data_IF_387092158816
#
_entry.id   IF_387092158816
#
_cell.length_a   1.000
_cell.length_b   1.000
_cell.length_c   1.000
_cell.angle_alpha   90.00
_cell.angle_beta   90.00
_cell.angle_gamma   90.00
#
_symmetry.space_group_name_H-M   'P 1'
#
loop_
_entity.id
_entity.type
_entity.pdbx_description
1 polymer ?
#
# COMPACT_ATOMS: atom_id res chain seq x y z
N UNK A 1 -42.51 -23.36 -32.46
CA UNK A 1 -41.38 -22.10 -33.42
C UNK A 1 -41.63 -21.01 -32.03
N UNK A 2 -40.43 -20.60 -31.71
CA UNK A 2 -40.30 -19.45 -30.80
C UNK A 2 -38.71 -20.09 -29.93
N UNK A 3 -37.86 -19.33 -30.75
CA UNK A 3 -36.05 -19.13 -30.68
C UNK A 3 -35.53 -18.36 -31.46
N UNK A 4 -35.24 -17.26 -31.45
CA UNK A 4 -34.34 -16.44 -31.91
C UNK A 4 -34.33 -14.63 -31.65
N UNK A 5 -33.64 -14.33 -30.94
CA UNK A 5 -33.12 -13.02 -30.36
C UNK A 5 -32.37 -12.37 -29.19
N UNK A 6 -31.74 -13.11 -28.80
CA UNK A 6 -30.68 -12.82 -28.03
C UNK A 6 -29.15 -12.85 -28.07
N UNK A 7 -28.58 -12.82 -29.38
CA UNK A 7 -27.11 -12.85 -29.87
C UNK A 7 -26.67 -11.78 -30.52
N UNK A 8 -27.20 -10.35 -30.36
CA UNK A 8 -26.93 -9.28 -31.09
C UNK A 8 -26.23 -7.81 -29.99
N UNK A 9 -25.97 -7.80 -29.18
CA UNK A 9 -25.30 -7.12 -28.38
C UNK A 9 -24.23 -7.08 -27.79
N UNK A 10 -23.40 -7.89 -28.04
CA UNK A 10 -21.56 -8.12 -27.60
C UNK A 10 -20.31 -7.99 -28.73
N UNK A 11 -20.83 -7.65 -29.86
CA UNK A 11 -19.90 -7.59 -31.33
C UNK A 11 -20.01 -6.09 -31.58
N UNK A 12 -20.41 -4.97 -30.61
CA UNK A 12 -20.19 -3.70 -30.71
C UNK A 12 -18.95 -2.93 -30.20
N UNK A 13 -18.13 -3.69 -29.25
CA UNK A 13 -16.45 -2.72 -28.39
C UNK A 13 -15.14 -3.24 -29.29
N UNK A 14 -15.78 -4.41 -30.27
CA UNK A 14 -13.72 -4.67 -31.05
C UNK A 14 -13.81 -4.35 -31.87
N UNK A 15 -14.65 -3.49 -32.79
CA UNK A 15 -14.35 -2.61 -33.85
C UNK A 15 -13.40 -1.26 -33.90
N UNK A 16 -13.21 -0.62 -32.63
CA UNK A 16 -12.47 0.45 -32.84
C UNK A 16 -11.22 0.46 -32.46
N UNK A 17 -10.86 -0.82 -32.05
CA UNK A 17 -9.18 -1.04 -32.11
C UNK A 17 -8.26 -0.75 -32.76
N UNK A 18 -8.94 -1.01 -34.18
CA UNK A 18 -8.00 -0.88 -35.73
C UNK A 18 -7.35 0.31 -36.06
N UNK A 19 -8.17 1.32 -36.01
CA UNK A 19 -7.84 2.73 -36.44
C UNK A 19 -7.27 3.48 -35.56
N UNK A 20 -6.69 3.08 -34.48
CA UNK A 20 -5.97 3.79 -33.50
C UNK A 20 -3.94 3.72 -34.36
N UNK A 21 -3.99 2.75 -35.26
CA UNK A 21 -2.38 2.38 -35.39
C UNK A 21 -2.52 3.28 -36.84
N UNK A 22 -2.77 4.50 -37.10
CA UNK A 22 -2.25 5.14 -38.21
C UNK A 22 -2.00 6.66 -37.85
N UNK A 23 -1.85 7.18 -36.62
CA UNK A 23 -1.45 8.43 -36.40
C UNK A 23 -0.19 8.30 -35.32
N UNK A 24 0.81 7.29 -35.39
CA UNK A 24 2.03 7.70 -34.96
C UNK A 24 2.87 7.77 -35.76
N UNK A 25 2.78 8.96 -36.38
CA UNK A 25 4.66 9.19 -36.81
C UNK A 25 4.34 11.38 -36.39
N UNK A 26 5.38 11.59 -36.28
CA UNK A 26 5.96 13.11 -35.62
C UNK A 26 5.13 13.84 -34.41
N UNK A 27 5.69 13.51 -33.02
CA UNK A 27 6.37 14.55 -32.23
C UNK A 27 6.71 14.00 -31.03
N UNK A 28 8.36 14.06 -31.69
CA UNK A 28 9.25 13.99 -30.88
C UNK A 28 9.56 15.22 -29.79
N UNK A 29 8.81 15.24 -28.00
CA UNK A 29 8.89 16.14 -27.38
C UNK A 29 10.80 16.00 -26.51
N UNK A 30 11.70 16.80 -26.78
CA UNK A 30 12.65 16.60 -25.62
C UNK A 30 11.88 17.54 -24.79
N UNK A 31 12.94 16.81 -23.73
CA UNK A 31 12.43 17.21 -21.76
C UNK A 31 13.31 18.61 -22.19
N UNK A 32 12.51 19.55 -21.49
CA UNK A 32 13.55 20.53 -21.44
C UNK A 32 14.14 20.93 -20.12
N UNK A 33 15.03 20.73 -19.76
CA UNK A 33 15.88 20.52 -18.64
C UNK A 33 15.89 22.02 -18.18
N UNK A 34 14.98 22.61 -17.01
CA UNK A 34 15.49 23.82 -16.48
C UNK A 34 16.80 23.68 -15.58
N UNK A 35 18.00 24.29 -15.57
CA UNK A 35 18.89 24.80 -14.58
C UNK A 35 18.65 25.12 -13.36
N UNK A 36 18.97 24.27 -12.43
CA UNK A 36 18.56 25.15 -11.02
C UNK A 36 19.73 25.53 -10.39
N UNK A 37 19.85 27.15 -10.71
CA UNK A 37 20.98 27.75 -10.09
C UNK A 37 21.14 27.44 -8.76
N UNK A 38 22.50 27.08 -8.79
CA UNK A 38 23.23 26.84 -6.92
C UNK A 38 22.98 28.27 -6.22
N UNK A 39 22.35 28.21 -5.35
CA UNK A 39 22.69 29.47 -4.26
C UNK A 39 24.11 29.11 -3.14
N UNK A 40 24.97 29.37 -3.54
CA UNK A 40 26.10 29.36 -2.54
C UNK A 40 26.01 30.28 -1.19
N UNK A 41 25.92 29.71 -0.17
CA UNK A 41 25.79 30.41 1.34
C UNK A 41 27.22 31.11 1.95
N UNK A 42 27.20 31.79 2.32
CA UNK A 42 29.07 32.40 2.78
C UNK A 42 29.10 31.34 4.13
N UNK A 43 30.25 31.30 4.64
CA UNK A 43 30.31 30.53 6.11
C UNK A 43 29.99 31.73 7.12
N UNK A 44 29.80 31.03 7.96
CA UNK A 44 29.31 31.58 9.69
C UNK A 44 30.66 31.55 10.35
N UNK A 45 31.32 32.39 11.13
CA UNK A 45 32.29 32.50 11.99
C UNK A 45 31.99 31.90 13.45
N UNK A 46 32.64 30.94 13.93
CA UNK A 46 32.94 30.31 15.36
C UNK A 46 33.24 31.45 15.87
N UNK A 47 32.85 31.77 17.55
CA UNK A 47 33.40 32.42 18.08
C UNK A 47 33.77 31.03 19.47
N UNK A 48 35.39 31.93 19.94
CA UNK A 48 36.07 30.59 20.91
C UNK A 48 35.42 30.34 22.62
N UNK A 49 35.86 29.30 22.56
CA UNK A 49 35.96 28.75 23.87
C UNK A 49 35.79 29.36 25.34
N UNK A 50 35.53 29.15 26.40
CA UNK A 50 35.59 29.92 27.66
C UNK A 50 35.47 28.72 28.62
N UNK A 51 36.55 28.32 29.56
CA UNK A 51 36.55 27.06 30.51
C UNK A 51 36.21 27.48 31.60
N UNK A 52 35.54 26.86 32.69
CA UNK A 52 34.47 26.78 33.92
C UNK A 52 35.58 27.02 35.00
N UNK A 53 34.88 28.48 36.15
CA UNK A 53 35.45 28.38 37.40
C UNK A 53 34.57 28.50 38.57
N UNK A 54 35.00 27.74 39.73
CA UNK A 54 34.46 26.80 41.12
C UNK A 54 33.69 27.96 41.70
N UNK A 55 32.81 27.17 42.75
CA UNK A 55 31.83 28.41 43.32
C UNK A 55 32.44 28.97 44.32
N UNK A 56 31.59 29.68 44.82
CA UNK A 56 31.70 30.22 46.36
C UNK A 56 30.77 30.23 47.20
N UNK A 57 30.45 29.78 48.24
CA UNK A 57 29.58 29.65 49.29
C UNK A 57 28.94 30.86 50.10
N UNK A 58 28.16 30.27 50.38
CA UNK A 58 27.21 30.79 52.19
C UNK A 58 26.99 32.32 51.92
N UNK A 59 25.55 32.77 52.73
CA UNK A 59 25.08 34.11 53.33
C UNK A 59 23.62 34.53 53.07
N UNK A 60 22.37 33.89 53.36
CA UNK A 60 21.55 34.50 54.66
C UNK A 60 20.90 35.39 54.42
N UNK A 61 19.51 35.28 54.84
CA UNK A 61 18.67 36.33 55.46
C UNK A 61 18.07 37.15 54.48
N UNK A 62 16.80 37.77 54.44
CA UNK A 62 15.76 37.34 54.95
C UNK A 62 14.49 38.13 53.87
N UNK A 63 13.07 37.40 54.76
CA UNK A 63 11.61 38.10 54.32
C UNK A 63 11.32 39.23 53.77
N UNK A 64 9.45 38.68 53.35
CA UNK A 64 8.87 39.62 52.59
C UNK A 64 7.74 39.17 51.90
N UNK A 65 6.27 38.64 52.66
CA UNK A 65 5.25 37.75 51.78
C UNK A 65 4.79 38.36 50.29
N UNK A 66 4.16 37.22 49.96
CA UNK A 66 2.98 37.33 49.56
C UNK A 66 2.71 36.50 48.43
N UNK A 67 1.15 35.68 49.43
CA UNK A 67 0.59 34.70 48.86
C UNK A 67 0.41 34.53 47.35
N UNK A 68 0.95 33.87 46.24
CA UNK A 68 -0.04 33.21 44.97
C UNK A 68 0.02 32.01 44.86
N UNK A 69 -0.64 31.44 45.13
CA UNK A 69 -0.99 29.84 45.41
C UNK A 69 -1.57 29.13 43.78
N UNK A 70 -0.66 29.34 42.76
CA UNK A 70 -0.12 28.36 41.55
C UNK A 70 0.45 27.01 41.76
N UNK A 71 -0.40 25.91 42.31
CA UNK A 71 0.03 24.55 42.44
C UNK A 71 0.78 24.54 40.68
N UNK A 72 2.23 24.55 40.97
CA UNK A 72 2.87 24.28 39.50
C UNK A 72 3.31 22.80 40.18
N UNK A 73 2.55 21.76 40.00
CA UNK A 73 3.40 20.32 39.94
C UNK A 73 4.74 20.27 39.37
N UNK A 74 6.06 20.27 39.60
CA UNK A 74 7.16 19.65 39.17
C UNK A 74 6.98 18.42 38.85
N UNK A 75 6.99 18.31 37.98
CA UNK A 75 6.98 16.93 37.06
C UNK A 75 8.61 17.08 36.40
N UNK A 76 9.35 16.27 36.85
CA UNK A 76 10.64 16.22 37.11
C UNK A 76 11.16 15.47 35.59
N UNK A 77 11.50 16.36 34.81
CA UNK A 77 12.01 16.05 33.33
C UNK A 77 12.35 14.87 33.20
N UNK A 78 13.48 13.78 33.51
CA UNK A 78 13.76 12.58 34.29
C UNK A 78 12.80 11.28 33.93
N UNK A 79 11.50 11.84 34.41
CA UNK A 79 10.49 10.60 35.01
C UNK A 79 9.67 10.46 33.28
N UNK A 80 9.88 11.72 32.13
CA UNK A 80 9.12 11.55 31.85
C UNK A 80 9.97 11.10 29.99
N UNK A 81 11.55 11.75 30.68
CA UNK A 81 12.52 10.56 29.50
C UNK A 81 12.53 8.96 29.67
N UNK A 82 12.62 8.90 30.90
CA UNK A 82 12.80 7.46 31.45
C UNK A 82 11.76 6.61 30.75
N UNK A 83 10.23 7.44 31.04
CA UNK A 83 8.99 6.58 30.48
C UNK A 83 8.97 6.57 28.86
N UNK A 84 9.73 7.30 28.11
CA UNK A 84 9.29 7.81 26.62
C UNK A 84 10.80 6.25 26.02
N UNK A 85 11.48 6.01 26.87
CA UNK A 85 12.85 5.65 26.66
C UNK A 85 12.43 3.78 26.66
N UNK A 86 11.88 3.46 28.14
CA UNK A 86 11.42 2.57 28.70
C UNK A 86 9.82 2.01 27.62
N UNK A 87 9.31 2.60 27.11
CA UNK A 87 7.93 2.55 26.16
C UNK A 87 8.59 2.15 24.95
N UNK A 88 9.45 2.74 24.36
CA UNK A 88 10.24 2.65 22.69
C UNK A 88 11.33 0.96 23.13
N UNK A 89 12.13 1.07 24.33
CA UNK A 89 11.97 -0.55 24.37
C UNK A 89 11.50 -1.64 24.48
N UNK A 90 10.19 -1.40 25.03
CA UNK A 90 9.56 -2.53 25.49
C UNK A 90 8.39 -2.60 24.03
N UNK A 91 8.44 -1.66 23.34
CA UNK A 91 7.88 -1.74 21.57
C UNK A 91 8.76 -2.50 20.75
N UNK A 92 10.29 -2.43 20.77
CA UNK A 92 10.58 -2.91 19.96
C UNK A 92 11.25 -4.51 20.75
N UNK A 93 10.82 -4.79 21.79
CA UNK A 93 10.94 -6.31 22.21
C UNK A 93 9.77 -7.16 22.09
N UNK A 94 8.93 -6.39 22.28
CA UNK A 94 7.52 -7.12 22.15
C UNK A 94 7.35 -7.52 20.34
N UNK A 95 7.34 -6.68 19.41
CA UNK A 95 7.07 -6.98 17.92
C UNK A 95 8.49 -8.01 17.63
N UNK A 96 9.72 -8.01 18.04
CA UNK A 96 10.13 -9.07 18.33
C UNK A 96 10.07 -10.74 19.41
N UNK A 97 9.17 -10.97 20.53
CA UNK A 97 8.89 -11.55 20.90
C UNK A 97 7.41 -12.50 20.70
N UNK A 98 6.47 -11.42 19.69
CA UNK A 98 5.49 -12.42 19.16
C UNK A 98 5.53 -13.10 17.53
N UNK A 99 7.00 -12.82 17.72
CA UNK A 99 7.48 -13.64 16.02
C UNK A 99 8.00 -14.70 16.32
N UNK A 100 8.62 -14.55 17.84
CA UNK A 100 9.98 -15.75 18.55
C UNK A 100 8.63 -16.66 19.20
N UNK A 101 7.49 -16.68 19.49
CA UNK A 101 6.25 -17.48 19.72
C UNK A 101 5.48 -18.12 18.75
N UNK A 102 5.84 -17.77 17.19
CA UNK A 102 5.50 -18.02 16.31
C UNK A 102 6.21 -19.41 15.57
N UNK A 103 7.39 -19.09 15.84
CA UNK A 103 8.16 -19.94 15.27
C UNK A 103 8.70 -21.76 15.78
N UNK A 104 7.97 -21.80 16.49
CA UNK A 104 7.64 -23.12 17.15
C UNK A 104 6.58 -24.26 15.83
N UNK A 105 6.08 -23.38 15.48
CA UNK A 105 4.61 -23.67 14.52
C UNK A 105 5.57 -24.34 13.01
N UNK A 106 7.16 -24.15 13.05
CA UNK A 106 7.39 -24.53 11.75
C UNK A 106 8.84 -25.87 12.38
N UNK A 107 8.36 -26.46 11.33
CA UNK A 107 9.37 -27.63 11.24
C UNK A 107 10.89 -27.40 12.07
N UNK A 108 12.05 -28.21 12.40
CA UNK A 108 13.32 -27.66 12.69
C UNK A 108 14.26 -27.38 12.01
N UNK A 109 13.95 -28.26 10.84
CA UNK A 109 14.68 -28.16 9.21
C UNK A 109 14.88 -26.97 8.94
N UNK A 110 13.90 -25.88 8.67
CA UNK A 110 13.16 -24.29 8.47
C UNK A 110 13.29 -23.77 9.36
N UNK A 111 13.00 -23.89 10.68
CA UNK A 111 13.17 -23.09 12.09
C UNK A 111 14.60 -22.01 11.95
N UNK A 112 15.72 -23.08 11.78
CA UNK A 112 16.68 -22.81 12.22
C UNK A 112 17.35 -21.84 11.37
N UNK A 113 17.76 -22.22 9.77
CA UNK A 113 17.82 -21.17 8.82
C UNK A 113 17.28 -19.89 8.87
N UNK A 114 15.62 -19.64 9.13
CA UNK A 114 14.42 -18.38 9.25
C UNK A 114 15.01 -17.77 10.44
N UNK A 115 15.29 -18.45 11.80
CA UNK A 115 15.94 -17.54 12.70
C UNK A 115 17.08 -16.90 12.60
N UNK A 116 18.27 -17.27 11.69
CA UNK A 116 19.40 -17.05 11.20
C UNK A 116 19.10 -15.59 10.28
N UNK A 117 18.31 -15.77 9.38
CA UNK A 117 17.80 -15.11 8.24
C UNK A 117 17.24 -13.69 8.84
N UNK A 118 16.13 -13.78 10.02
CA UNK A 118 15.95 -12.82 10.78
C UNK A 118 16.78 -12.26 11.23
N UNK A 119 17.78 -12.62 12.12
CA UNK A 119 18.55 -12.27 13.29
C UNK A 119 19.44 -11.20 11.98
N UNK A 120 19.95 -11.33 11.42
CA UNK A 120 20.47 -11.30 9.95
C UNK A 120 19.82 -10.25 9.23
N UNK A 121 18.63 -9.72 8.98
CA UNK A 121 17.87 -8.65 8.70
C UNK A 121 18.03 -7.89 9.53
N UNK A 122 17.70 -8.33 10.84
CA UNK A 122 17.68 -7.11 12.16
C UNK A 122 18.84 -6.20 12.27
N UNK A 123 19.75 -7.33 11.97
CA UNK A 123 21.26 -6.44 12.03
C UNK A 123 21.68 -5.85 10.68
N UNK A 124 20.72 -5.34 10.08
CA UNK A 124 21.09 -5.09 8.40
C UNK A 124 22.02 -5.87 7.58
N UNK A 125 22.17 -6.70 8.04
CA UNK A 125 23.42 -7.66 7.06
C UNK A 125 22.53 -8.81 6.21
N UNK A 126 22.39 -7.59 5.04
CA UNK A 126 21.00 -8.19 4.01
C UNK A 126 21.80 -9.05 2.97
N UNK A 127 23.21 -9.53 3.36
CA UNK A 127 23.78 -10.54 1.96
C UNK A 127 23.42 -12.13 3.12
N UNK A 128 24.02 -11.99 4.13
CA UNK A 128 23.65 -13.22 5.12
C UNK A 128 22.39 -13.49 5.37
N UNK A 129 21.93 -12.55 5.68
CA UNK A 129 19.83 -12.94 5.78
C UNK A 129 19.59 -13.52 4.60
N UNK A 130 19.55 -13.15 3.20
CA UNK A 130 19.45 -13.50 1.85
C UNK A 130 19.90 -15.20 1.92
N UNK A 131 21.20 -15.45 2.15
CA UNK A 131 21.81 -16.57 1.97
C UNK A 131 20.46 -17.59 3.04
N UNK A 132 20.61 -17.02 4.31
CA UNK A 132 20.14 -17.81 5.06
C UNK A 132 18.32 -18.04 4.90
N UNK A 133 17.69 -17.17 4.06
CA UNK A 133 16.01 -16.93 3.23
C UNK A 133 16.22 -18.48 2.12
N UNK A 134 17.39 -18.07 1.78
CA UNK A 134 17.59 -19.36 0.43
C UNK A 134 17.36 -20.44 0.95
N UNK A 135 18.21 -20.83 1.91
CA UNK A 135 18.14 -21.98 2.52
C UNK A 135 16.94 -22.23 3.27
N UNK A 136 16.47 -21.36 4.19
CA UNK A 136 14.76 -21.75 4.60
C UNK A 136 13.90 -22.04 3.79
N UNK A 137 13.65 -21.60 2.54
CA UNK A 137 13.21 -22.17 1.30
C UNK A 137 13.51 -23.15 0.75
N UNK A 138 14.59 -23.78 0.40
CA UNK A 138 14.97 -25.16 0.32
C UNK A 138 14.78 -26.04 0.92
N UNK A 139 14.79 -25.85 2.34
CA UNK A 139 15.01 -26.90 3.48
C UNK A 139 13.02 -27.02 3.65
N UNK A 140 12.24 -25.58 3.15
CA UNK A 140 10.77 -26.25 3.21
C UNK A 140 10.10 -26.98 1.95
N UNK A 141 11.08 -26.61 0.77
CA UNK A 141 10.36 -27.21 -0.56
C UNK A 141 10.42 -28.57 -0.76
N UNK A 142 11.67 -28.63 0.40
CA UNK A 142 12.25 -30.33 0.73
C UNK A 142 11.26 -31.22 1.16
N UNK A 143 10.06 -30.13 1.87
CA UNK A 143 9.29 -31.33 3.20
C UNK A 143 8.53 -31.34 2.36
N UNK A 144 7.02 -32.24 2.60
CA UNK A 144 6.01 -32.49 1.81
C UNK A 144 5.29 -31.35 2.67
N UNK A 145 3.66 -30.81 2.22
CA UNK A 145 3.05 -29.74 2.73
C UNK A 145 2.37 -30.50 4.14
N UNK A 146 2.29 -31.77 4.50
CA UNK A 146 1.67 -32.06 5.64
C UNK A 146 2.45 -31.69 6.66
N UNK A 147 3.97 -31.85 6.41
CA UNK A 147 4.81 -30.78 7.52
C UNK A 147 4.60 -29.41 8.32
N UNK A 148 4.04 -28.65 7.39
CA UNK A 148 3.26 -27.24 7.53
C UNK A 148 1.88 -27.23 7.72
N UNK A 149 0.91 -28.21 7.97
CA UNK A 149 -0.05 -28.23 8.92
C UNK A 149 -0.61 -27.12 10.03
N UNK A 150 -1.95 -26.60 10.18
CA UNK A 150 -3.27 -26.87 8.83
C UNK A 150 -2.92 -25.92 7.93
N UNK A 151 -2.00 -24.71 7.95
CA UNK A 151 -2.10 -24.25 6.45
C UNK A 151 -0.61 -24.07 5.95
N UNK A 152 -0.26 -25.16 4.76
CA UNK A 152 0.85 -24.72 4.05
C UNK A 152 1.27 -23.44 3.21
N UNK A 153 0.53 -23.38 2.60
CA UNK A 153 0.68 -22.41 1.64
C UNK A 153 0.44 -21.28 2.13
N UNK A 154 -0.06 -21.27 3.28
CA UNK A 154 0.23 -19.59 4.48
C UNK A 154 1.77 -19.49 4.69
N UNK A 155 1.78 -20.55 5.53
CA UNK A 155 3.40 -20.64 5.90
C UNK A 155 4.33 -20.55 5.04
N UNK A 156 4.50 -21.15 3.92
CA UNK A 156 5.56 -20.96 3.09
C UNK A 156 5.56 -19.68 2.15
N UNK A 157 4.18 -19.07 1.67
CA UNK A 157 4.42 -17.98 1.35
C UNK A 157 4.69 -16.92 2.07
N UNK A 158 4.40 -17.17 3.50
CA UNK A 158 4.76 -16.10 4.69
C UNK A 158 6.71 -15.94 4.46
N UNK A 159 7.43 -17.04 4.10
CA UNK A 159 8.74 -17.34 3.87
C UNK A 159 8.86 -16.03 3.01
N UNK A 160 8.08 -16.21 1.71
CA UNK A 160 8.47 -15.60 0.50
C UNK A 160 7.90 -13.93 0.65
N UNK A 161 7.03 -13.71 1.46
CA UNK A 161 6.62 -12.27 1.40
C UNK A 161 7.74 -11.62 2.65
N UNK A 162 8.14 -12.25 3.50
CA UNK A 162 9.46 -11.71 4.68
C UNK A 162 10.66 -11.74 3.64
N UNK A 163 11.06 -12.53 2.79
CA UNK A 163 12.06 -12.87 2.10
C UNK A 163 11.89 -11.45 1.04
N UNK A 164 10.61 -11.58 0.60
CA UNK A 164 10.66 -10.12 -0.30
C UNK A 164 10.70 -8.72 0.30
N UNK A 165 10.14 -8.64 1.85
CA UNK A 165 10.46 -7.85 1.89
C UNK A 165 11.77 -7.08 2.45
N UNK A 166 12.26 -7.85 3.30
CA UNK A 166 14.12 -7.66 3.15
C UNK A 166 14.79 -7.36 2.06
N UNK A 167 13.99 -7.93 0.85
CA UNK A 167 14.99 -7.68 -0.56
C UNK A 167 14.43 -6.29 -0.83
N UNK A 168 13.30 -5.70 -0.52
CA UNK A 168 12.70 -4.37 -0.58
C UNK A 168 13.93 -3.40 0.12
N UNK A 169 13.63 -3.49 1.39
CA UNK A 169 14.64 -3.01 2.55
C UNK A 169 15.97 -2.81 2.06
N UNK A 170 16.20 -3.99 1.52
CA UNK A 170 17.94 -3.86 0.75
C UNK A 170 18.20 -2.89 -0.97
N UNK A 171 16.90 -2.78 -1.21
CA UNK A 171 16.82 -1.63 -2.26
C UNK A 171 16.39 -2.35 -3.80
N UNK A 172 16.54 -4.02 -3.30
CA UNK A 172 16.74 -5.06 -4.34
C UNK A 172 15.58 -5.16 -5.10
N UNK A 173 14.34 -4.57 -5.29
CA UNK A 173 13.59 -4.33 -6.25
C UNK A 173 13.20 -5.70 -7.16
N UNK A 174 13.89 -5.53 -7.75
CA UNK A 174 13.83 -6.62 -9.15
C UNK A 174 14.23 -8.03 -8.61
N UNK A 175 14.83 -8.14 -7.71
CA UNK A 175 14.99 -9.49 -6.93
C UNK A 175 13.70 -9.71 -6.16
N UNK A 176 13.40 -8.66 -5.33
CA UNK A 176 11.99 -8.46 -4.26
C UNK A 176 10.89 -9.47 -5.21
N UNK A 177 10.62 -8.87 -6.60
CA UNK A 177 9.26 -8.98 -7.16
C UNK A 177 9.95 -10.44 -8.25
N UNK A 178 11.01 -10.99 -8.29
CA UNK A 178 11.52 -12.51 -8.63
C UNK A 178 10.54 -13.55 -7.56
N UNK A 179 11.20 -13.35 -6.10
CA UNK A 179 10.75 -13.94 -4.94
C UNK A 179 9.41 -13.92 -4.78
N UNK A 180 8.79 -13.10 -4.61
CA UNK A 180 7.06 -12.76 -4.50
C UNK A 180 6.63 -13.37 -5.80
N UNK A 181 7.02 -13.40 -7.28
CA UNK A 181 5.94 -14.08 -8.11
C UNK A 181 6.40 -15.76 -7.98
N UNK A 182 7.55 -16.08 -7.45
CA UNK A 182 8.34 -17.52 -7.78
C UNK A 182 6.81 -18.49 -6.17
N UNK A 183 6.53 -16.98 -5.33
CA UNK A 183 5.83 -17.58 -4.26
C UNK A 183 4.72 -17.64 -4.94
N UNK A 184 3.50 -16.77 -5.69
CA UNK A 184 2.60 -16.63 -5.99
C UNK A 184 2.49 -18.39 -6.83
N UNK A 185 3.42 -18.30 -7.53
CA UNK A 185 3.86 -19.55 -8.84
C UNK A 185 3.09 -21.47 -7.89
N UNK A 186 3.56 -21.15 -6.65
CA UNK A 186 3.14 -21.94 -5.62
C UNK A 186 1.89 -22.70 -5.67
N UNK A 187 1.02 -21.42 -5.44
CA UNK A 187 -0.59 -21.56 -5.50
C UNK A 187 -1.07 -22.53 -6.44
N UNK A 188 -0.38 -22.07 -7.90
CA UNK A 188 -0.63 -23.10 -9.16
C UNK A 188 -1.07 -21.91 -10.02
N UNK A 189 -0.94 -22.68 -11.48
CA UNK A 189 -1.37 -21.83 -12.70
C UNK A 189 -3.06 -21.05 -12.68
N UNK A 190 -3.81 -20.69 -11.99
CA UNK A 190 -4.76 -20.24 -11.87
C UNK A 190 -5.18 -19.68 -10.52
N UNK A 191 -4.28 -19.28 -9.46
CA UNK A 191 -5.13 -19.14 -8.36
C UNK A 191 -5.77 -17.97 -7.89
N UNK A 192 -6.34 -17.27 -8.54
CA UNK A 192 -6.72 -16.06 -9.13
C UNK A 192 -8.27 -15.84 -9.98
N UNK A 193 -8.52 -17.54 -10.38
CA UNK A 193 -9.80 -17.93 -11.10
C UNK A 193 -10.93 -17.75 -10.71
N UNK A 194 -11.91 -17.41 -11.00
CA UNK A 194 -13.20 -17.41 -10.31
C UNK A 194 -14.11 -18.42 -9.64
N UNK A 195 -13.64 -19.48 -10.57
CA UNK A 195 -14.18 -21.15 -10.61
C UNK A 195 -13.48 -21.21 -9.57
N UNK A 196 -13.77 -22.14 -8.40
CA UNK A 196 -13.50 -22.77 -7.50
C UNK A 196 -12.55 -24.28 -7.87
N UNK A 197 -13.03 -25.09 -8.44
CA UNK A 197 -12.77 -25.99 -9.48
C UNK A 197 -11.35 -25.76 -10.65
N UNK A 198 -11.05 -24.80 -10.50
CA UNK A 198 -9.86 -24.05 -11.47
C UNK A 198 -8.80 -24.03 -10.74
N UNK A 199 -9.07 -23.68 -9.62
CA UNK A 199 -8.06 -22.93 -8.08
C UNK A 199 -7.23 -24.66 -7.55
N UNK A 200 -6.56 -25.09 -8.80
CA UNK A 200 -5.55 -26.28 -8.20
C UNK A 200 -4.35 -25.47 -7.88
N UNK A 201 -3.66 -25.95 -6.85
CA UNK A 201 -2.58 -25.74 -5.91
C UNK A 201 -1.21 -26.08 -6.29
N UNK A 202 -0.01 -25.83 -6.49
CA UNK A 202 1.09 -26.12 -7.30
C UNK A 202 1.52 -27.47 -7.25
N UNK A 203 2.49 -27.75 -8.00
CA UNK A 203 2.79 -29.41 -7.55
C UNK A 203 3.76 -29.34 -6.75
N UNK A 204 3.78 -28.63 -5.56
CA UNK A 204 4.47 -28.63 -4.16
C UNK A 204 3.65 -29.15 -3.09
N UNK A 205 2.18 -28.21 -3.48
CA UNK A 205 1.10 -28.58 -2.42
C UNK A 205 -0.14 -29.58 -2.91
N UNK A 206 0.68 -31.05 -3.90
CA UNK A 206 0.11 -31.92 -3.88
C UNK A 206 -1.15 -31.78 -5.11
N UNK A 207 -1.08 -30.52 -5.73
CA UNK A 207 -2.70 -30.00 -6.51
C UNK A 207 -4.01 -30.02 -5.80
N UNK A 208 -4.05 -29.57 -4.52
CA UNK A 208 -5.10 -29.82 -3.49
C UNK A 208 -5.79 -28.83 -4.08
N UNK A 209 -7.10 -28.87 -3.94
CA UNK A 209 -8.34 -27.16 -3.99
C UNK A 209 -7.63 -26.24 -3.41
N UNK A 210 -7.46 -25.12 -3.73
CA UNK A 210 -7.06 -24.19 -3.05
C UNK A 210 -8.34 -23.55 -1.66
N UNK A 211 -7.97 -23.15 -0.67
CA UNK A 211 -8.86 -22.76 0.13
C UNK A 211 -9.44 -20.92 0.39
N UNK A 212 -10.46 -20.96 0.44
CA UNK A 212 -10.67 -19.39 0.45
C UNK A 212 -9.96 -18.70 1.13
N UNK A 213 -8.87 -19.00 2.31
CA UNK A 213 -8.04 -18.14 2.48
C UNK A 213 -6.89 -17.83 2.04
N UNK A 214 -6.41 -19.36 1.25
CA UNK A 214 -5.17 -19.00 0.20
C UNK A 214 -5.79 -18.43 -0.97
N UNK A 215 -6.78 -17.87 -1.55
CA UNK A 215 -7.31 -17.48 -2.89
C UNK A 215 -7.23 -16.02 -2.22
N UNK A 216 -7.22 -15.56 -1.17
CA UNK A 216 -7.42 -14.10 -0.50
C UNK A 216 -6.14 -14.03 -0.44
N UNK A 217 -4.82 -14.83 0.13
CA UNK A 217 -3.73 -14.73 -0.13
C UNK A 217 -3.24 -14.76 -1.51
N UNK A 218 -3.47 -15.38 -2.39
CA UNK A 218 -3.08 -14.97 -3.44
C UNK A 218 -3.17 -13.90 -4.25
N UNK A 219 -4.78 -13.04 -3.97
CA UNK A 219 -5.36 -12.02 -4.49
C UNK A 219 -4.15 -11.20 -3.86
N UNK A 220 -3.63 -11.08 -2.40
CA UNK A 220 -3.02 -10.01 -2.02
C UNK A 220 -1.69 -10.38 -2.58
N UNK A 221 -1.06 -11.33 -2.93
CA UNK A 221 0.47 -12.17 -3.49
C UNK A 221 0.21 -10.85 -5.10
N UNK A 222 -0.80 -10.94 -5.74
CA UNK A 222 -0.99 -10.31 -6.82
C UNK A 222 -0.97 -9.22 -7.02
N UNK A 223 -1.52 -8.48 -6.31
CA UNK A 223 -1.31 -6.83 -5.64
C UNK A 223 -0.46 -6.25 -5.63
N UNK A 224 0.36 -7.17 -4.33
CA UNK A 224 2.03 -7.03 -4.33
C UNK A 224 3.49 -6.41 -5.39
N UNK A 225 2.82 -7.88 -5.95
CA UNK A 225 3.56 -8.28 -7.23
C UNK A 225 3.39 -6.95 -8.22
N UNK A 226 2.17 -6.45 -8.42
CA UNK A 226 1.54 -5.30 -9.18
C UNK A 226 1.90 -4.02 -8.79
N UNK A 227 2.14 -3.46 -8.14
CA UNK A 227 2.96 -2.67 -6.90
C UNK A 227 4.50 -2.43 -7.10
N UNK A 228 4.97 -3.59 -6.91
CA UNK A 228 6.32 -3.84 -6.90
C UNK A 228 6.95 -3.91 -8.58
N UNK A 229 5.71 -4.00 -9.43
CA UNK A 229 6.19 -3.63 -10.71
C UNK A 229 6.07 -2.38 -11.32
N UNK A 230 5.04 -2.03 -10.95
CA UNK A 230 4.52 -0.10 -10.89
C UNK A 230 5.49 0.55 -10.63
N UNK A 231 6.40 0.15 -9.41
CA UNK A 231 7.28 0.93 -8.44
C UNK A 231 8.46 0.95 -9.58
N UNK A 232 8.73 -0.37 -9.83
CA UNK A 232 10.25 -0.66 -11.03
C UNK A 232 9.98 0.03 -12.26
N UNK A 233 8.46 0.18 -12.59
CA UNK A 233 8.55 0.87 -14.28
C UNK A 233 8.59 2.67 -13.87
N UNK A 234 8.52 2.83 -12.81
CA UNK A 234 8.26 4.45 -12.15
C UNK A 234 10.30 4.86 -11.92
N UNK A 235 11.11 4.22 -11.54
CA UNK A 235 12.11 3.76 -11.30
C UNK A 235 13.28 4.84 -12.08
N UNK A 236 13.76 5.81 -11.93
CA UNK A 236 14.61 6.28 -13.13
C UNK A 236 15.69 5.53 -13.58
N UNK A 237 16.12 4.49 -12.76
CA UNK A 237 16.85 3.36 -13.72
C UNK A 237 16.30 2.49 -13.55
N UNK A 238 14.95 2.12 -13.75
CA UNK A 238 14.08 1.12 -14.13
C UNK A 238 15.26 -0.32 -15.14
N UNK A 239 15.24 -1.57 -14.45
CA UNK A 239 16.22 -2.54 -14.92
C UNK A 239 15.54 -2.89 -16.02
N UNK A 240 15.69 -3.93 -16.95
CA UNK A 240 15.12 -5.05 -17.71
C UNK A 240 14.08 -5.79 -17.04
N UNK A 241 13.02 -5.82 -17.78
CA UNK A 241 11.81 -6.49 -17.52
C UNK A 241 12.66 -8.02 -16.77
N UNK A 242 12.59 -9.31 -16.33
CA UNK A 242 13.17 -10.04 -16.12
C UNK A 242 11.78 -11.27 -17.00
N UNK A 243 11.93 -11.59 -18.26
CA UNK A 243 11.42 -12.27 -19.12
C UNK A 243 12.02 -13.87 -19.03
N UNK A 244 10.70 -14.62 -18.30
CA UNK A 244 11.08 -16.22 -18.56
C UNK A 244 11.64 -16.48 -20.13
N UNK A 245 12.68 -16.82 -20.63
CA UNK A 245 13.21 -17.29 -22.15
C UNK A 245 12.62 -18.78 -22.26
N UNK A 246 11.23 -19.00 -22.44
CA UNK A 246 10.90 -20.00 -23.40
C UNK A 246 9.53 -20.63 -23.27
N UNK A 247 8.38 -20.19 -22.29
CA UNK A 247 7.44 -20.64 -21.56
C UNK A 247 6.45 -19.99 -21.64
N UNK A 248 5.88 -18.88 -21.69
CA UNK A 248 4.94 -18.63 -22.43
C UNK A 248 5.14 -17.06 -23.33
N UNK A 249 4.12 -17.23 -24.16
CA UNK A 249 4.40 -16.38 -25.36
C UNK A 249 3.24 -14.97 -25.00
N UNK A 250 2.14 -15.31 -23.68
CA UNK A 250 0.97 -14.47 -23.25
C UNK A 250 1.68 -13.44 -22.26
N UNK A 251 2.87 -13.73 -21.64
CA UNK A 251 2.92 -13.45 -20.30
C UNK A 251 3.70 -11.71 -20.35
N UNK A 252 3.20 -11.10 -19.35
CA UNK A 252 3.67 -8.99 -19.70
C UNK A 252 5.35 -9.43 -20.23
N UNK A 253 5.40 -8.11 -20.83
CA UNK A 253 6.70 -7.91 -21.61
C UNK A 253 7.26 -6.88 -21.10
N UNK A 254 6.83 -6.08 -20.63
CA UNK A 254 7.52 -4.87 -19.37
C UNK A 254 6.99 -4.75 -18.20
N UNK A 255 7.84 -4.16 -17.25
CA UNK A 255 7.66 -3.66 -16.02
C UNK A 255 6.01 -3.13 -15.72
N UNK A 256 5.23 -2.08 -16.84
CA UNK A 256 4.36 -1.63 -16.96
C UNK A 256 3.15 -2.54 -17.04
N UNK A 257 3.19 -3.66 -18.14
CA UNK A 257 2.53 -4.80 -18.14
C UNK A 257 2.60 -5.65 -17.54
N UNK A 258 3.22 -6.20 -16.78
CA UNK A 258 3.39 -7.09 -15.75
C UNK A 258 2.68 -6.16 -14.46
N UNK A 259 2.24 -5.22 -13.98
CA UNK A 259 1.64 -4.07 -12.85
C UNK A 259 0.23 -4.18 -13.36
N UNK A 260 0.12 -4.13 -14.94
CA UNK A 260 -1.52 -3.96 -14.92
C UNK A 260 -2.04 -5.28 -15.11
N UNK A 261 -1.42 -6.17 -15.56
CA UNK A 261 -1.80 -7.92 -15.52
C UNK A 261 -1.75 -8.30 -14.06
N UNK A 262 -0.89 -8.05 -13.11
CA UNK A 262 -1.29 -8.65 -11.57
C UNK A 262 -2.28 -7.61 -11.01
N UNK A 263 -2.56 -6.41 -11.00
CA UNK A 263 -2.95 -5.44 -11.02
C UNK A 263 -4.98 -5.89 -11.04
N UNK A 264 -4.63 -5.85 -12.64
CA UNK A 264 -6.12 -6.14 -12.55
C UNK A 264 -6.80 -7.75 -12.57
N UNK A 265 -5.96 -8.57 -12.27
CA UNK A 265 -6.50 -9.97 -11.91
C UNK A 265 -6.54 -9.64 -11.09
N UNK A 266 -5.77 -8.91 -9.46
CA UNK A 266 -6.28 -8.94 -8.12
C UNK A 266 -7.50 -7.87 -8.40
N UNK A 267 -7.37 -7.37 -8.67
CA UNK A 267 -8.69 -6.04 -9.21
C UNK A 267 -10.46 -7.01 -9.10
N UNK A 268 -10.22 -8.03 -10.43
CA UNK A 268 -11.28 -8.63 -10.81
C UNK A 268 -11.78 -9.67 -9.69
N UNK A 269 -10.32 -10.55 -9.06
CA UNK A 269 -10.89 -11.22 -8.18
C UNK A 269 -11.18 -11.01 -6.82
N UNK A 270 -10.70 -9.62 -6.70
CA UNK A 270 -11.17 -8.83 -4.86
C UNK A 270 -13.03 -8.80 -5.23
N UNK A 271 -13.09 -8.12 -6.81
CA UNK A 271 -14.59 -7.69 -7.41
C UNK A 271 -15.72 -9.39 -7.07
N UNK A 272 -14.77 -10.35 -7.48
CA UNK A 272 -15.94 -11.56 -7.61
C UNK A 272 -16.02 -11.82 -6.34
N UNK A 273 -15.01 -11.97 -5.37
CA UNK A 273 -14.70 -12.14 -3.78
C UNK A 273 -16.38 -11.54 -3.31
N UNK A 274 -16.26 -10.02 -3.06
CA UNK A 274 -17.45 -8.80 -2.80
C UNK A 274 -18.42 -9.09 -3.32
N UNK A 275 -18.86 -9.74 -4.66
CA UNK A 275 -19.93 -9.84 -5.35
C UNK A 275 -20.26 -11.46 -5.15
N UNK A 276 -19.83 -12.37 -4.53
CA UNK A 276 -20.24 -13.35 -4.33
C UNK A 276 -21.66 -13.51 -3.89
N UNK A 277 -22.41 -14.52 -4.18
CA UNK A 277 -23.77 -14.66 -4.02
C UNK A 277 -23.84 -14.24 -1.85
N UNK A 278 -23.84 -13.23 -1.11
CA UNK A 278 -24.97 -13.34 -0.55
C UNK A 278 -25.81 -14.02 0.33
N UNK A 279 -26.54 -14.86 0.59
CA UNK A 279 -27.61 -15.65 1.28
C UNK A 279 -28.96 -14.68 0.89
N UNK A 280 -29.65 -15.80 0.05
CA UNK A 280 -30.80 -15.10 -1.08
C UNK A 280 -32.15 -13.97 -0.52
N UNK A 281 -31.61 -13.40 1.00
CA UNK A 281 -32.70 -12.79 1.42
C UNK A 281 -32.80 -11.17 0.76
N UNK A 282 -31.55 -10.52 0.64
CA UNK A 282 -32.05 -8.99 0.20
C UNK A 282 -31.96 -8.85 -1.67
N UNK A 283 -33.13 -8.50 -2.08
CA UNK A 283 -33.74 -8.28 -3.48
C UNK A 283 -33.07 -6.69 -3.65
N UNK A 284 -31.95 -6.47 -3.36
CA UNK A 284 -31.19 -5.19 -4.01
C UNK A 284 -30.48 -5.42 -4.21
N UNK A 285 -30.46 -4.69 -5.78
CA UNK A 285 -29.88 -4.80 -7.45
C UNK A 285 -28.69 -4.43 -6.78
N UNK A 286 -27.55 -5.18 -6.79
CA UNK A 286 -26.17 -4.97 -6.89
C UNK A 286 -25.67 -3.85 -7.36
N UNK A 287 -25.29 -3.00 -7.28
CA UNK A 287 -24.49 -1.71 -7.99
C UNK A 287 -23.21 -1.87 -8.10
N UNK A 288 -22.27 -2.28 -8.76
CA UNK A 288 -21.18 -2.57 -8.79
C UNK A 288 -20.12 -1.75 -8.35
N UNK A 289 -19.60 -1.74 -6.97
CA UNK A 289 -18.45 -1.02 -6.41
C UNK A 289 -19.08 -0.39 -4.84
N UNK A 290 -20.69 -0.01 -5.06
CA UNK A 290 -21.15 0.34 -3.72
C UNK A 290 -21.22 -1.03 -3.04
N UNK A 291 -21.91 -2.29 -3.72
CA UNK A 291 -22.10 -3.08 -2.28
C UNK A 291 -21.18 -4.24 -2.45
N UNK A 292 -19.56 -3.84 -2.23
CA UNK A 292 -18.75 -5.39 -2.26
C UNK A 292 -18.79 -5.46 -0.69
N UNK A 293 -18.80 -6.56 -0.77
CA UNK A 293 -18.36 -7.05 0.78
C UNK A 293 -17.07 -7.82 1.30
N UNK A 294 -16.26 -6.75 0.94
CA UNK A 294 -15.16 -7.53 1.59
C UNK A 294 -14.83 -7.57 2.50
N UNK A 295 -14.05 -8.45 3.12
CA UNK A 295 -13.67 -8.49 4.59
C UNK A 295 -12.82 -7.23 5.20
N UNK A 296 -13.22 -6.76 6.23
CA UNK A 296 -13.03 -5.34 7.20
C UNK A 296 -11.64 -5.66 7.44
N UNK A 297 -10.91 -4.46 6.96
CA UNK A 297 -9.48 -4.68 8.01
C UNK A 297 -9.60 -5.30 9.21
N UNK A 298 -8.74 -6.70 9.12
CA UNK A 298 -8.54 -6.67 10.95
C UNK A 298 -7.32 -5.45 11.52
N UNK A 299 -7.89 -4.59 12.42
CA UNK A 299 -7.60 -3.99 13.02
C UNK A 299 -6.51 -4.32 14.45
N UNK A 300 -4.72 -4.84 14.33
CA UNK A 300 -4.58 -5.23 15.87
C UNK A 300 -5.00 -4.25 16.87
N UNK A 301 -4.85 -5.13 18.10
CA UNK A 301 -4.89 -4.29 19.43
C UNK A 301 -4.58 -2.96 19.52
N UNK A 302 -3.52 -3.09 18.91
CA UNK A 302 -2.62 -1.61 18.99
C UNK A 302 -3.04 -0.50 18.18
N UNK A 303 -4.22 -0.60 17.08
CA UNK A 303 -4.63 0.09 16.16
C UNK A 303 -4.11 0.56 14.72
N UNK A 304 -2.89 -0.42 14.61
CA UNK A 304 -2.43 -0.76 14.07
C UNK A 304 -3.39 -1.16 12.33
N UNK A 305 -3.59 -0.88 11.29
CA UNK A 305 -3.83 -1.73 10.42
C UNK A 305 -2.95 -2.66 10.00
N UNK A 306 -3.33 -3.72 9.72
CA UNK A 306 -2.14 -4.90 9.27
C UNK A 306 -1.88 -4.92 7.61
N UNK A 307 -1.31 -4.16 7.23
CA UNK A 307 -1.17 -4.45 5.67
C UNK A 307 -1.64 -3.00 5.17
N UNK A 308 -1.19 -1.62 5.66
CA UNK A 308 -1.20 -0.38 4.93
C UNK A 308 -0.81 -0.71 3.28
N UNK A 309 0.61 -1.64 3.44
CA UNK A 309 1.41 -1.53 1.86
C UNK A 309 1.14 -2.66 1.11
N UNK A 310 -0.35 -2.82 1.03
CA UNK A 310 -1.07 -3.05 -0.60
C UNK A 310 -1.03 -4.50 0.08
N UNK A 311 -1.56 -5.31 -0.50
CA UNK A 311 -1.81 -6.87 -0.58
C UNK A 311 -3.05 -7.54 0.42
N UNK A 312 -3.70 -6.35 0.86
CA UNK A 312 -5.18 -6.25 1.80
C UNK A 312 -5.92 -6.53 1.07
N UNK A 313 -6.77 -7.25 1.22
CA UNK A 313 -8.09 -7.82 0.40
C UNK A 313 -9.48 -7.07 1.24
N UNK A 314 -8.88 -6.21 1.46
CA UNK A 314 -10.42 -5.23 1.83
C UNK A 314 -10.84 -3.85 0.93
N UNK A 315 -11.85 -3.10 1.36
CA UNK A 315 -12.19 -2.15 0.76
C UNK A 315 -11.13 -1.04 0.37
N UNK A 316 -10.32 -0.93 1.18
CA UNK A 316 -9.16 -0.17 1.06
C UNK A 316 -8.78 -0.32 0.24
N UNK A 317 -8.02 -1.72 0.11
CA UNK A 317 -6.99 -2.57 -0.54
C UNK A 317 -7.34 -2.48 -2.02
N UNK A 318 -8.74 -2.87 -2.33
CA UNK A 318 -9.59 -2.28 -3.42
C UNK A 318 -9.34 -1.30 -3.97
N UNK A 319 -9.44 0.10 -3.24
CA UNK A 319 -9.27 1.67 -3.58
C UNK A 319 -8.52 1.54 -3.81
N UNK A 320 -6.68 1.38 -3.13
CA UNK A 320 -5.45 1.33 -3.77
C UNK A 320 -5.15 0.52 -4.90
N UNK A 321 -5.62 -0.47 -4.83
CA UNK A 321 -5.43 -1.12 -6.03
C UNK A 321 -5.97 -0.32 -7.39
N UNK A 322 -7.17 0.11 -7.23
CA UNK A 322 -7.98 0.91 -8.36
C UNK A 322 -7.06 1.76 -8.59
N UNK A 323 -6.59 2.55 -7.75
CA UNK A 323 -5.45 4.14 -7.67
C UNK A 323 -4.07 3.63 -8.38
N UNK A 324 -3.69 2.30 -8.19
CA UNK A 324 -2.48 2.05 -8.66
C UNK A 324 -2.61 1.40 -10.27
N UNK A 325 -4.15 0.58 -10.90
CA UNK A 325 -4.37 0.76 -11.96
C UNK A 325 -4.74 1.63 -12.70
N UNK A 326 -5.11 2.93 -11.82
CA UNK A 326 -5.73 4.43 -12.65
C UNK A 326 -4.07 5.22 -13.13
N UNK A 327 -3.14 4.95 -12.15
CA UNK A 327 -1.62 5.55 -12.23
C UNK A 327 -0.95 5.36 -13.90
N UNK A 328 -1.52 3.18 -14.08
CA UNK A 328 -0.95 3.00 -15.09
C UNK A 328 -1.56 3.28 -16.36
N UNK A 329 -3.05 3.77 -16.16
CA UNK A 329 -3.89 4.11 -17.13
C UNK A 329 -3.35 5.43 -17.50
N UNK A 330 -3.42 6.33 -16.75
CA UNK A 330 -2.75 7.52 -16.62
C UNK A 330 -1.41 7.79 -17.42
N UNK A 331 -0.49 6.75 -17.61
CA UNK A 331 1.10 6.82 -17.96
C UNK A 331 0.64 6.11 -19.58
N UNK A 332 -0.61 5.82 -19.58
CA UNK A 332 -0.39 4.95 -20.74
C UNK A 332 -1.84 6.11 -22.19
N UNK A 333 -1.79 7.02 -21.06
CA UNK A 333 -2.72 8.54 -21.91
C UNK A 333 -3.86 8.37 -21.90
N UNK A 334 -4.59 7.26 -20.83
CA UNK A 334 -5.93 6.70 -21.14
C UNK A 334 -6.57 7.10 -19.97
N UNK A 335 -6.37 9.00 -19.50
CA UNK A 335 -6.91 9.76 -18.26
C UNK A 335 -8.51 9.54 -18.40
N UNK A 336 -9.11 9.16 -18.79
CA UNK A 336 -10.73 8.96 -18.62
C UNK A 336 -11.25 7.76 -18.34
N UNK A 337 -9.95 6.32 -18.69
CA UNK A 337 -10.13 5.10 -17.42
C UNK A 337 -9.54 5.22 -16.58
N UNK A 338 -8.78 6.01 -16.51
CA UNK A 338 -8.10 6.48 -14.87
C UNK A 338 -8.72 7.32 -13.64
N UNK A 339 -9.65 8.29 -14.06
CA UNK A 339 -10.66 9.22 -13.67
C UNK A 339 -11.71 8.06 -13.15
N UNK A 340 -12.60 7.67 -14.04
CA UNK A 340 -13.41 6.46 -13.62
C UNK A 340 -13.31 5.60 -12.71
N UNK A 341 -11.88 4.59 -12.73
CA UNK A 341 -11.30 3.95 -11.97
C UNK A 341 -11.45 4.71 -10.51
N UNK A 342 -10.75 6.04 -10.58
CA UNK A 342 -10.54 6.97 -9.17
C UNK A 342 -12.01 7.30 -8.37
N UNK A 343 -12.56 7.51 -9.40
CA UNK A 343 -13.75 7.71 -8.95
C UNK A 343 -14.94 6.88 -8.18
N UNK A 344 -15.02 5.89 -8.72
CA UNK A 344 -15.38 4.03 -8.51
C UNK A 344 -14.97 3.87 -6.95
N UNK A 345 -13.48 4.16 -6.71
CA UNK A 345 -12.71 3.69 -5.72
C UNK A 345 -13.14 4.81 -4.59
N UNK A 346 -13.23 5.88 -4.66
CA UNK A 346 -14.11 6.99 -4.02
C UNK A 346 -15.02 6.27 -3.54
N UNK A 347 -16.29 6.12 -4.38
CA UNK A 347 -17.50 5.76 -4.37
C UNK A 347 -17.78 4.48 -3.36
N UNK A 348 -16.92 3.48 -3.46
CA UNK A 348 -16.71 2.77 -2.21
C UNK A 348 -15.87 2.43 -0.81
N UNK A 349 -15.37 3.77 -0.60
CA UNK A 349 -15.63 4.45 0.64
C UNK A 349 -15.70 5.37 0.91
N UNK A 350 -16.43 5.98 0.64
CA UNK A 350 -17.35 7.13 0.53
C UNK A 350 -18.86 6.97 -0.22
N UNK A 351 -19.85 6.50 -0.01
CA UNK A 351 -21.02 5.75 -0.67
C UNK A 351 -21.64 6.77 -0.50
N UNK A 352 -22.17 7.80 -1.16
CA UNK A 352 -23.27 8.90 -1.41
C UNK A 352 -24.32 8.53 -0.95
N UNK A 353 -25.28 9.73 -0.24
CA UNK A 353 -26.29 8.97 0.71
C UNK A 353 -26.14 7.96 1.62
N UNK A 354 -25.30 7.49 2.52
CA UNK A 354 -25.26 6.54 3.77
C UNK A 354 -25.81 7.04 4.91
N UNK A 355 -26.27 6.54 5.29
CA UNK A 355 -26.97 7.02 6.60
C UNK A 355 -25.72 6.83 7.68
N UNK A 356 -24.83 5.52 7.61
CA UNK A 356 -23.61 5.72 8.36
C UNK A 356 -22.38 6.26 7.85
N UNK A 357 -21.68 6.80 8.84
CA UNK A 357 -20.63 7.63 8.46
C UNK A 357 -19.33 6.93 8.30
N UNK A 358 -18.83 6.95 7.09
CA UNK A 358 -17.70 5.95 6.99
C UNK A 358 -16.78 6.13 7.94
N UNK A 359 -15.83 5.08 8.33
CA UNK A 359 -14.93 5.57 9.21
C UNK A 359 -13.37 6.24 8.93
N UNK A 360 -13.01 7.24 9.84
CA UNK A 360 -12.12 7.92 9.36
C UNK A 360 -10.68 7.43 8.18
N UNK A 361 -10.38 6.25 8.64
CA UNK A 361 -9.49 5.88 7.88
C UNK A 361 -9.79 5.72 5.86
N UNK A 362 -11.18 5.67 6.11
CA UNK A 362 -11.98 5.59 4.76
C UNK A 362 -12.35 6.71 4.11
N UNK A 363 -12.51 7.48 5.20
CA UNK A 363 -12.30 9.13 4.65
C UNK A 363 -11.14 9.81 4.42
N UNK A 364 -9.73 9.63 5.28
CA UNK A 364 -8.75 9.69 4.50
C UNK A 364 -8.26 9.31 3.26
N UNK A 365 -8.44 8.12 3.31
CA UNK A 365 -7.81 7.37 2.13
C UNK A 365 -8.68 8.05 0.99
N UNK A 366 -10.28 8.37 0.84
CA UNK A 366 -11.09 8.53 -0.39
C UNK A 366 -10.74 10.10 -0.70
N UNK A 367 -10.60 11.12 0.28
CA UNK A 367 -9.61 12.10 0.36
C UNK A 367 -8.53 12.26 -0.70
N UNK A 368 -7.63 10.83 -0.15
CA UNK A 368 -6.30 10.99 -0.86
C UNK A 368 -6.50 10.79 -2.70
N UNK A 369 -7.62 9.82 -2.91
CA UNK A 369 -7.69 9.29 -4.32
C UNK A 369 -8.14 10.58 -4.78
N UNK A 370 -8.86 11.89 -4.06
CA UNK A 370 -9.45 12.98 -4.64
C UNK A 370 -8.44 13.57 -5.29
N UNK A 371 -7.44 13.59 -4.17
CA UNK A 371 -6.22 14.61 -4.90
C UNK A 371 -5.51 13.72 -6.42
N UNK A 372 -6.26 12.64 -6.05
CA UNK A 372 -5.13 11.98 -7.36
C UNK A 372 -6.25 12.31 -8.49
N UNK A 373 -7.43 12.06 -8.41
CA UNK A 373 -8.36 12.57 -9.43
C UNK A 373 -8.36 14.31 -9.79
N UNK A 374 -7.57 14.92 -8.93
CA UNK A 374 -7.36 16.44 -9.41
C UNK A 374 -5.94 16.41 -10.16
N UNK A 375 -4.87 15.85 -9.54
CA UNK A 375 -3.87 15.66 -10.83
C UNK A 375 -4.18 15.43 -12.05
N UNK A 376 -4.75 14.09 -12.39
CA UNK A 376 -5.45 13.10 -13.69
C UNK A 376 -6.61 14.72 -14.29
N UNK A 377 -7.48 15.19 -13.85
CA UNK A 377 -8.29 15.65 -14.31
C UNK A 377 -7.86 16.97 -14.92
N UNK A 378 -6.22 17.43 -15.17
CA UNK A 378 -5.65 18.20 -16.13
C UNK A 378 -5.42 17.85 -17.42
N UNK A 379 -5.49 16.48 -17.62
CA UNK A 379 -4.91 15.89 -19.05
C UNK A 379 -6.52 16.21 -19.70
N UNK A 380 -6.31 16.45 -21.00
CA UNK A 380 -5.40 17.54 -21.03
C UNK A 380 -6.21 18.87 -20.43
N UNK A 381 -5.39 20.28 -20.17
CA UNK A 381 -5.37 20.98 -19.98
C UNK A 381 -5.99 22.23 -20.52
N UNK A 382 -7.61 22.24 -19.44
CA UNK A 382 -8.76 23.41 -20.42
C UNK A 382 -9.28 23.62 -19.34
N UNK A 383 -10.07 24.89 -19.56
CA UNK A 383 -10.47 25.88 -18.20
C UNK A 383 -11.42 25.04 -17.71
N UNK A 384 -12.03 23.92 -18.14
CA UNK A 384 -12.86 22.88 -17.68
C UNK A 384 -12.24 21.90 -17.02
N UNK A 385 -11.27 21.18 -17.29
CA UNK A 385 -10.84 20.52 -16.39
C UNK A 385 -9.98 21.29 -15.14
N UNK A 386 -9.41 22.60 -15.34
CA UNK A 386 -8.77 23.24 -14.27
C UNK A 386 -10.01 23.42 -13.04
N UNK A 387 -10.80 24.01 -13.30
CA UNK A 387 -12.48 24.27 -12.79
C UNK A 387 -12.66 22.45 -11.42
N UNK A 388 -12.78 21.52 -12.52
CA UNK A 388 -13.09 20.59 -12.42
C UNK A 388 -11.88 19.88 -11.14
N UNK A 389 -10.72 20.09 -11.03
CA UNK A 389 -9.50 19.42 -10.78
C UNK A 389 -9.54 20.62 -9.37
N UNK A 390 -9.57 22.32 -9.32
CA UNK A 390 -9.94 22.58 -8.16
C UNK A 390 -11.33 22.37 -7.47
N UNK A 391 -12.04 22.17 -8.08
CA UNK A 391 -13.45 21.29 -7.04
C UNK A 391 -12.81 20.17 -6.01
N UNK A 392 -12.03 19.21 -6.79
CA UNK A 392 -11.65 17.88 -6.38
C UNK A 392 -10.65 17.98 -5.25
N UNK A 393 -9.68 18.95 -5.20
CA UNK A 393 -8.85 19.63 -4.68
C UNK A 393 -9.20 20.10 -3.30
N UNK A 394 -10.55 21.04 -3.20
CA UNK A 394 -11.36 21.59 -2.62
C UNK A 394 -12.70 20.49 -1.39
N UNK A 395 -12.88 19.60 -2.56
CA UNK A 395 -13.57 18.22 -1.79
C UNK A 395 -12.43 17.56 -0.71
N UNK A 396 -11.27 17.17 -1.43
CA UNK A 396 -10.30 16.44 -0.48
C UNK A 396 -10.11 17.15 0.42
N UNK A 397 -9.51 18.37 0.34
CA UNK A 397 -9.48 19.00 1.99
C UNK A 397 -10.49 19.25 2.75
N UNK A 398 -11.80 19.69 2.53
CA UNK A 398 -13.11 19.58 3.31
C UNK A 398 -13.00 18.03 3.98
N UNK A 399 -12.93 17.17 3.16
CA UNK A 399 -13.57 16.00 4.07
C UNK A 399 -11.90 15.34 4.60
N UNK A 400 -10.98 15.85 4.61
CA UNK A 400 -9.49 15.10 5.37
C UNK A 400 -9.46 16.11 6.66
N UNK A 401 -10.01 17.68 6.43
CA UNK A 401 -10.07 18.38 7.51
C UNK A 401 -11.02 17.64 9.04
N UNK A 402 -12.31 17.78 8.27
CA UNK A 402 -13.20 17.17 8.99
C UNK A 402 -12.92 16.13 9.52
N UNK A 403 -12.43 14.82 9.25
CA UNK A 403 -11.88 13.81 9.22
C UNK A 403 -10.63 14.14 10.47
N UNK A 404 -9.95 14.66 10.58
CA UNK A 404 -8.54 15.45 11.18
C UNK A 404 -9.27 15.69 12.65
N UNK A 405 -10.66 16.94 12.65
CA UNK A 405 -11.29 17.42 13.92
C UNK A 405 -12.13 16.37 14.40
N UNK A 406 -12.61 15.28 14.04
CA UNK A 406 -13.45 14.18 14.27
C UNK A 406 -12.56 13.24 15.09
N UNK A 407 -10.98 12.79 14.69
CA UNK A 407 -10.31 12.21 14.98
C UNK A 407 -9.67 13.12 16.62
N UNK A 408 -9.69 14.35 16.71
CA UNK A 408 -8.78 15.25 17.50
C UNK A 408 -10.09 14.79 18.66
N UNK A 409 -11.23 14.99 18.37
CA UNK A 409 -12.84 15.16 19.81
C UNK A 409 -12.82 14.07 20.53
N UNK A 410 -12.47 12.26 19.32
CA UNK A 410 -12.63 11.38 20.22
C UNK A 410 -11.66 11.08 21.18
N UNK A 411 -10.60 11.81 20.99
CA UNK A 411 -9.56 11.74 22.08
C UNK A 411 -8.70 10.48 22.01
N UNK A 412 -8.73 9.60 21.14
CA UNK A 412 -8.21 8.03 21.15
C UNK A 412 -6.44 8.24 20.38
N UNK A 413 -6.18 7.96 21.34
CA UNK A 413 -4.43 7.58 20.66
C UNK A 413 -4.18 7.21 19.40
N UNK A 414 -5.18 6.05 18.92
CA UNK A 414 -5.03 5.35 17.39
C UNK A 414 -5.40 6.28 16.59
N UNK A 415 -6.22 7.27 16.92
CA UNK A 415 -6.42 8.37 15.99
C UNK A 415 -5.53 8.95 14.88
N UNK A 416 -4.11 9.39 16.16
CA UNK A 416 -2.94 9.77 15.27
C UNK A 416 -2.56 8.99 14.32
N UNK A 417 -2.43 7.84 14.14
CA UNK A 417 -1.88 7.14 13.36
C UNK A 417 -2.88 7.20 11.89
N UNK A 418 -4.48 7.33 12.22
CA UNK A 418 -5.21 7.06 10.85
C UNK A 418 -5.30 8.36 10.37
N UNK A 419 -4.47 9.36 11.30
CA UNK A 419 -4.90 10.60 10.72
C UNK A 419 -3.54 11.12 9.82
N UNK A 420 -2.39 10.48 9.95
CA UNK A 420 -1.73 10.61 8.97
C UNK A 420 -1.60 10.82 7.38
N UNK A 421 -2.68 9.67 7.10
CA UNK A 421 -3.78 10.10 5.64
C UNK A 421 -4.27 11.17 4.88
N UNK A 422 -5.13 11.96 6.27
CA UNK A 422 -5.88 13.06 6.10
C UNK A 422 -4.35 13.90 6.08
N UNK A 423 -3.75 13.90 7.22
CA UNK A 423 -2.55 15.29 7.41
C UNK A 423 -1.60 15.11 5.60
N UNK A 424 -1.92 14.02 5.13
CA UNK A 424 -1.22 14.06 4.08
C UNK A 424 -1.64 14.12 2.64
N UNK A 425 -3.17 13.77 2.47
CA UNK A 425 -4.27 14.80 1.42
C UNK A 425 -4.16 16.13 2.01
N UNK A 426 -4.49 16.48 3.29
CA UNK A 426 -4.67 18.13 3.24
C UNK A 426 -2.97 18.85 2.50
N UNK A 427 -2.11 18.68 2.66
CA UNK A 427 -0.91 18.80 2.23
C UNK A 427 -0.99 18.72 0.52
N UNK A 428 -1.13 17.72 0.21
CA UNK A 428 -1.66 17.28 -1.24
C UNK A 428 -2.19 18.11 -2.20
N UNK A 429 -3.37 18.12 -1.72
CA UNK A 429 -4.25 19.13 -2.14
C UNK A 429 -4.07 20.75 -2.08
N UNK A 430 -3.46 20.94 -1.05
CA UNK A 430 -3.08 22.45 -1.00
C UNK A 430 -2.04 22.44 -1.71
N UNK A 431 -1.03 21.40 -2.16
CA UNK A 431 -0.04 21.24 -3.04
C UNK A 431 -1.20 21.67 -4.70
N UNK A 432 -2.00 21.10 -5.16
CA UNK A 432 -2.60 21.00 -6.47
C UNK A 432 -3.15 22.28 -5.94
N UNK A 433 -3.40 23.13 -5.24
CA UNK A 433 -4.07 24.56 -5.33
C UNK A 433 -3.55 25.15 -5.68
N UNK A 434 -1.96 25.38 -5.16
CA UNK A 434 -1.09 26.20 -6.03
C UNK A 434 -0.65 26.21 -6.98
N UNK A 435 -0.58 24.23 -7.59
CA UNK A 435 -0.23 24.51 -8.87
C UNK A 435 -1.20 25.27 -9.94
N UNK A 436 -2.63 25.23 -9.03
CA UNK A 436 -3.93 25.61 -10.43
C UNK A 436 -3.67 26.99 -10.23
N UNK A 437 -3.66 27.94 -9.19
CA UNK A 437 -3.85 29.24 -9.13
C UNK A 437 -2.46 29.75 -10.21
N UNK A 438 -0.94 28.87 -10.07
CA UNK A 438 -0.05 29.30 -11.04
C UNK A 438 -0.69 29.40 -12.33
N UNK A 439 -1.20 27.68 -12.86
CA UNK A 439 -1.86 27.26 -14.39
C UNK A 439 -2.89 28.41 -14.23
N UNK A 440 -3.79 28.92 -13.83
CA UNK A 440 -4.86 29.79 -14.19
C UNK A 440 -4.07 31.54 -14.16
N UNK A 441 -3.49 31.55 -14.18
CA UNK A 441 -2.49 32.93 -14.72
C UNK A 441 -2.38 32.91 -16.31
#
# INVERSE_FOLDING_TARGET
MAGSRATAQMTGMLRNARMARQLRTTLRFRPTTIPLRSYTVPPTETPPSAQPTPPPSTGEKKEGGSEQKYKRSRFKPIHIFLGITGAGLLVTFYGILEFYFALPQWPETVRTPLRRALRARNMKDYEHSEAFFKEALVAALALPPDAFDPDPLLKLSGIYITYCTMLEEAGQKREAYIVLRDGLDQFGPSPLSTDPAQRISGAWNGGRQLTHEDHIRAIGLSQKLGQLALQQSSAPRATVYPSVRGLQQDGPKSWLDAAEHHLSQALTAMLHLGLAPRSEGSGQKVIAGRDVALPESKVDPEGHAEGVEGGSVDKRGLGVTMEALAEIYARKGEHGIAGNLLIQAISTLLPPNSEVQPPITDQCQAAMLMTTVSSHALQPLTPKAIKASKSWSLRALQIADAAVQQAAEAGDAKSDVNTLICRKALAVGSYNLGVLAEVSR
#
